data_IF_024163444130
#
_entry.id   IF_024163444130
#
_cell.length_a   1.000
_cell.length_b   1.000
_cell.length_c   1.000
_cell.angle_alpha   90.00
_cell.angle_beta   90.00
_cell.angle_gamma   90.00
#
_symmetry.space_group_name_H-M   'P 1'
#
loop_
_entity.id
_entity.type
_entity.pdbx_description
1 polymer ?
2 water ?
#
# COMPACT_ATOMS: atom_id res chain seq x y z
N UNK A 3 14.40 19.82 -15.86
CA UNK A 3 14.37 19.05 -17.09
C UNK A 3 13.07 18.26 -17.28
N UNK A 4 12.38 17.94 -16.17
CA UNK A 4 11.19 17.10 -16.27
C UNK A 4 9.98 17.96 -16.60
N UNK A 5 9.18 17.58 -17.59
CA UNK A 5 8.06 18.42 -18.05
C UNK A 5 6.79 18.34 -17.20
N UNK A 6 6.82 17.67 -16.06
CA UNK A 6 5.60 17.56 -15.25
C UNK A 6 5.44 18.80 -14.40
N UNK A 7 4.28 19.44 -14.49
CA UNK A 7 3.98 20.67 -13.77
C UNK A 7 2.66 20.50 -13.03
N UNK A 8 2.61 20.84 -11.74
CA UNK A 8 1.33 20.82 -11.03
C UNK A 8 0.46 21.99 -11.46
N UNK A 9 -0.84 21.73 -11.59
CA UNK A 9 -1.79 22.82 -11.82
C UNK A 9 -2.04 23.63 -10.56
N UNK A 10 -1.52 23.22 -9.41
CA UNK A 10 -1.70 23.93 -8.16
C UNK A 10 -0.33 24.25 -7.57
N UNK A 11 -0.23 25.07 -6.53
CA UNK A 11 1.05 25.24 -5.84
C UNK A 11 1.26 24.18 -4.77
N UNK A 12 2.50 23.71 -4.68
CA UNK A 12 2.91 22.77 -3.63
C UNK A 12 3.36 23.48 -2.38
N UNK A 13 3.49 24.81 -2.42
CA UNK A 13 4.27 25.57 -1.47
C UNK A 13 3.46 26.58 -0.69
N UNK A 14 2.16 26.72 -0.97
CA UNK A 14 1.35 27.79 -0.43
C UNK A 14 0.35 27.23 0.57
N UNK A 15 -0.02 28.06 1.54
CA UNK A 15 -0.95 27.66 2.59
C UNK A 15 -2.37 27.64 2.06
N UNK A 16 -3.15 26.64 2.49
CA UNK A 16 -4.53 26.49 2.13
C UNK A 16 -4.82 25.08 1.68
N UNK A 17 -6.02 24.89 1.12
CA UNK A 17 -6.48 23.62 0.59
C UNK A 17 -6.51 23.75 -0.93
N UNK A 18 -5.82 22.84 -1.63
CA UNK A 18 -5.66 22.92 -3.07
C UNK A 18 -5.94 21.57 -3.70
N UNK A 19 -6.89 21.53 -4.62
CA UNK A 19 -7.18 20.34 -5.41
C UNK A 19 -6.80 20.61 -6.87
N UNK A 20 -5.95 19.77 -7.41
CA UNK A 20 -5.48 19.94 -8.78
C UNK A 20 -4.94 18.68 -9.38
N UNK A 21 -3.94 18.83 -10.26
CA UNK A 21 -3.37 17.71 -10.99
C UNK A 21 -1.88 17.92 -11.18
N UNK A 22 -1.19 16.81 -11.43
CA UNK A 22 0.13 16.83 -12.06
C UNK A 22 -0.06 16.58 -13.55
N UNK A 23 0.47 17.46 -14.38
CA UNK A 23 0.23 17.44 -15.82
C UNK A 23 1.56 17.40 -16.57
N UNK A 24 1.66 16.51 -17.57
CA UNK A 24 2.72 16.57 -18.57
C UNK A 24 2.05 16.47 -19.93
N UNK A 25 2.19 17.47 -20.79
CA UNK A 25 1.41 17.49 -22.04
C UNK A 25 1.72 16.36 -23.01
N UNK A 26 2.88 15.68 -22.91
CA UNK A 26 3.15 14.50 -23.71
C UNK A 26 2.75 14.71 -25.18
N UNK A 27 3.31 15.74 -25.79
CA UNK A 27 2.74 16.31 -27.00
C UNK A 27 3.65 16.18 -28.22
N UNK A 31 -1.40 21.05 -31.60
CA UNK A 31 -1.47 19.67 -32.06
C UNK A 31 -0.88 18.74 -31.00
N UNK A 32 -1.00 19.17 -29.74
CA UNK A 32 -0.46 18.44 -28.60
C UNK A 32 -0.95 17.00 -28.55
N UNK A 33 -2.14 16.74 -29.10
CA UNK A 33 -2.88 15.49 -28.96
C UNK A 33 -2.77 14.88 -27.57
N UNK A 34 -3.05 15.66 -26.54
CA UNK A 34 -3.39 15.13 -25.24
C UNK A 34 -2.45 15.56 -24.15
N UNK A 35 -2.63 14.94 -22.98
CA UNK A 35 -1.90 15.16 -21.75
C UNK A 35 -2.38 14.11 -20.77
N UNK A 36 -1.56 13.82 -19.76
CA UNK A 36 -2.00 12.96 -18.67
C UNK A 36 -2.06 13.80 -17.41
N UNK A 37 -3.08 13.54 -16.58
CA UNK A 37 -3.37 14.33 -15.40
C UNK A 37 -3.51 13.40 -14.22
N UNK A 38 -2.64 13.56 -13.23
CA UNK A 38 -2.70 12.78 -11.99
C UNK A 38 -3.37 13.67 -10.93
N UNK A 39 -4.54 13.29 -10.45
CA UNK A 39 -5.19 14.11 -9.42
C UNK A 39 -4.37 14.13 -8.14
N UNK A 40 -4.35 15.28 -7.48
CA UNK A 40 -3.66 15.39 -6.21
C UNK A 40 -4.25 16.55 -5.43
N UNK A 41 -4.21 16.42 -4.11
CA UNK A 41 -4.59 17.47 -3.18
C UNK A 41 -3.39 17.83 -2.32
N UNK A 42 -3.15 19.12 -2.14
CA UNK A 42 -2.12 19.60 -1.22
C UNK A 42 -2.80 20.47 -0.16
N UNK A 43 -2.55 20.16 1.10
CA UNK A 43 -3.03 20.93 2.23
C UNK A 43 -1.83 21.32 3.05
N UNK A 44 -1.51 22.61 3.08
CA UNK A 44 -0.37 23.11 3.85
C UNK A 44 -0.84 24.24 4.74
N UNK A 45 -0.25 24.31 5.93
CA UNK A 45 -0.57 25.35 6.91
C UNK A 45 0.53 25.40 7.95
N UNK A 46 0.85 26.60 8.40
CA UNK A 46 1.86 26.79 9.42
C UNK A 46 3.18 26.13 9.05
N UNK A 47 3.84 25.59 10.06
CA UNK A 47 5.13 24.94 9.90
C UNK A 47 5.06 23.50 10.41
N UNK A 48 5.70 22.60 9.66
CA UNK A 48 5.80 21.21 10.08
C UNK A 48 6.29 20.30 8.97
N UNK A 49 6.33 19.00 9.25
CA UNK A 49 6.80 18.04 8.25
C UNK A 49 5.78 17.83 7.14
N UNK A 50 6.20 17.05 6.15
CA UNK A 50 5.41 16.80 4.95
C UNK A 50 5.15 15.30 4.81
N UNK A 51 3.89 14.93 4.60
CA UNK A 51 3.50 13.55 4.36
C UNK A 51 3.15 13.38 2.89
N UNK A 52 3.73 12.35 2.26
CA UNK A 52 3.42 11.98 0.89
C UNK A 52 2.57 10.71 0.92
N UNK A 53 1.29 10.84 0.58
CA UNK A 53 0.32 9.76 0.72
C UNK A 53 -0.17 9.35 -0.66
N UNK A 54 0.09 8.11 -1.06
CA UNK A 54 -0.32 7.59 -2.35
C UNK A 54 -1.23 6.39 -2.15
N UNK A 55 -2.30 6.34 -2.94
CA UNK A 55 -3.41 5.44 -2.66
C UNK A 55 -3.26 4.01 -3.12
N UNK A 56 -2.94 3.81 -4.40
CA UNK A 56 -2.96 2.47 -4.97
C UNK A 56 -2.10 2.45 -6.21
N UNK A 57 -1.31 1.39 -6.37
CA UNK A 57 -0.59 1.16 -7.61
C UNK A 57 -1.41 0.39 -8.63
N UNK A 58 -2.56 -0.13 -8.23
CA UNK A 58 -3.42 -0.91 -9.11
C UNK A 58 -4.87 -0.48 -8.91
N UNK A 59 -5.68 -0.71 -9.95
CA UNK A 59 -7.06 -0.28 -9.95
C UNK A 59 -8.04 -1.12 -9.17
N UNK A 60 -7.60 -2.23 -8.56
CA UNK A 60 -8.53 -3.09 -7.83
C UNK A 60 -8.33 -3.03 -6.32
N UNK A 61 -7.77 -1.92 -5.82
CA UNK A 61 -7.59 -1.71 -4.38
C UNK A 61 -8.34 -0.45 -3.98
N UNK A 62 -9.05 -0.51 -2.85
CA UNK A 62 -10.03 0.54 -2.57
C UNK A 62 -9.96 1.15 -1.17
N UNK A 63 -9.43 0.41 -0.19
CA UNK A 63 -9.27 0.99 1.15
C UNK A 63 -8.45 2.28 1.07
N UNK A 64 -7.33 2.23 0.36
CA UNK A 64 -6.49 3.39 0.13
C UNK A 64 -7.22 4.53 -0.53
N UNK A 65 -7.74 4.30 -1.76
CA UNK A 65 -8.47 5.39 -2.45
C UNK A 65 -9.62 5.99 -1.65
N UNK A 66 -10.33 5.18 -0.86
CA UNK A 66 -11.44 5.73 -0.08
C UNK A 66 -10.92 6.64 1.01
N UNK A 67 -9.97 6.14 1.82
CA UNK A 67 -9.41 6.93 2.90
C UNK A 67 -8.81 8.24 2.40
N UNK A 68 -8.09 8.19 1.27
CA UNK A 68 -7.44 9.40 0.78
C UNK A 68 -8.42 10.36 0.13
N UNK A 69 -9.49 9.86 -0.48
CA UNK A 69 -10.56 10.74 -0.93
C UNK A 69 -11.20 11.46 0.24
N UNK A 70 -11.45 10.74 1.34
CA UNK A 70 -12.05 11.33 2.52
C UNK A 70 -11.13 12.38 3.15
N UNK A 71 -9.87 12.01 3.37
CA UNK A 71 -8.90 12.95 3.96
C UNK A 71 -8.78 14.20 3.12
N UNK A 72 -8.68 14.04 1.79
CA UNK A 72 -8.51 15.19 0.92
C UNK A 72 -9.73 16.10 0.91
N UNK A 73 -10.92 15.54 1.15
CA UNK A 73 -12.15 16.33 1.07
C UNK A 73 -12.58 16.92 2.41
N UNK A 74 -12.18 16.32 3.52
CA UNK A 74 -12.73 16.68 4.82
C UNK A 74 -11.73 17.35 5.76
N UNK A 75 -10.50 17.58 5.32
CA UNK A 75 -9.46 18.17 6.16
C UNK A 75 -9.24 19.63 5.77
N UNK A 76 -9.37 20.53 6.74
CA UNK A 76 -9.15 21.94 6.51
C UNK A 76 -7.69 22.30 6.79
N UNK A 77 -7.32 23.51 6.36
CA UNK A 77 -5.95 23.99 6.59
C UNK A 77 -5.67 24.15 8.07
N UNK A 78 -6.60 24.77 8.80
CA UNK A 78 -6.47 24.96 10.24
C UNK A 78 -6.13 23.65 10.97
N UNK A 79 -6.44 22.51 10.36
CA UNK A 79 -6.15 21.22 11.00
C UNK A 79 -4.71 20.77 10.82
N UNK A 80 -3.95 21.37 9.91
CA UNK A 80 -2.65 20.87 9.52
C UNK A 80 -1.56 21.78 10.08
N UNK A 81 -0.49 21.17 10.55
CA UNK A 81 0.74 21.88 10.92
C UNK A 81 1.86 21.18 10.16
N UNK A 82 2.19 21.71 8.99
CA UNK A 82 3.05 21.02 8.05
C UNK A 82 2.44 20.97 6.67
N UNK A 83 2.48 19.82 6.01
CA UNK A 83 1.95 19.73 4.66
C UNK A 83 1.58 18.29 4.33
N UNK A 84 0.43 18.13 3.68
CA UNK A 84 -0.01 16.84 3.16
C UNK A 84 -0.03 16.91 1.64
N UNK A 85 0.61 15.94 0.99
CA UNK A 85 0.51 15.76 -0.45
C UNK A 85 -0.20 14.44 -0.69
N UNK A 86 -1.43 14.51 -1.19
CA UNK A 86 -2.33 13.37 -1.27
C UNK A 86 -2.51 12.99 -2.72
N UNK A 87 -2.08 11.78 -3.08
CA UNK A 87 -2.26 11.23 -4.42
C UNK A 87 -3.15 9.99 -4.28
N UNK A 88 -4.48 10.14 -4.36
CA UNK A 88 -5.36 8.99 -4.10
C UNK A 88 -5.18 7.87 -5.09
N UNK A 89 -4.82 8.17 -6.34
CA UNK A 89 -4.65 7.17 -7.37
C UNK A 89 -3.25 7.31 -7.96
N UNK A 90 -2.50 6.21 -7.95
CA UNK A 90 -1.12 6.18 -8.41
C UNK A 90 -0.93 5.06 -9.44
N UNK A 91 -2.00 4.70 -10.15
CA UNK A 91 -2.01 3.56 -11.06
C UNK A 91 -2.05 4.07 -12.49
N UNK A 92 -0.88 4.11 -13.13
CA UNK A 92 -0.80 4.44 -14.55
C UNK A 92 -1.58 3.40 -15.36
N UNK A 93 -2.23 3.82 -16.45
CA UNK A 93 -2.32 5.20 -16.96
C UNK A 93 -3.59 5.92 -16.54
N UNK A 94 -4.51 5.17 -15.93
CA UNK A 94 -5.83 5.73 -15.64
C UNK A 94 -5.77 6.76 -14.52
N UNK A 95 -5.06 6.44 -13.44
CA UNK A 95 -5.05 7.26 -12.23
C UNK A 95 -6.46 7.53 -11.74
N UNK A 96 -7.26 6.47 -11.69
CA UNK A 96 -8.57 6.49 -11.04
C UNK A 96 -8.83 5.11 -10.47
N UNK A 97 -9.34 5.07 -9.23
CA UNK A 97 -9.77 3.82 -8.62
C UNK A 97 -10.69 3.05 -9.56
N UNK A 98 -10.56 1.72 -9.54
CA UNK A 98 -11.39 0.86 -10.35
C UNK A 98 -11.01 0.80 -11.82
N UNK A 99 -10.32 1.79 -12.34
CA UNK A 99 -9.91 1.75 -13.74
C UNK A 99 -8.69 0.88 -13.91
N UNK A 108 4.95 0.50 -17.41
CA UNK A 108 4.59 0.19 -16.04
C UNK A 108 5.27 1.17 -15.07
N UNK A 109 4.45 1.91 -14.34
CA UNK A 109 4.99 2.96 -13.48
C UNK A 109 5.71 2.39 -12.25
N UNK A 110 5.29 1.23 -11.75
CA UNK A 110 5.86 0.70 -10.53
C UNK A 110 7.08 -0.20 -10.76
N UNK A 111 7.70 -0.13 -11.94
CA UNK A 111 9.06 -0.64 -12.12
C UNK A 111 9.93 0.34 -12.90
N UNK A 112 9.53 1.61 -12.98
CA UNK A 112 10.27 2.63 -13.71
C UNK A 112 11.05 3.56 -12.80
N UNK A 113 11.16 3.24 -11.51
CA UNK A 113 11.98 4.10 -10.66
C UNK A 113 13.45 3.71 -10.80
N UNK A 114 14.37 4.69 -10.76
CA UNK A 114 14.09 6.10 -10.50
C UNK A 114 13.62 6.92 -11.71
N UNK A 115 13.58 6.31 -12.89
CA UNK A 115 13.13 7.03 -14.07
C UNK A 115 14.16 8.03 -14.58
N UNK A 116 13.72 8.83 -15.55
CA UNK A 116 14.55 9.85 -16.15
C UNK A 116 13.66 10.96 -16.69
N UNK A 117 14.16 12.20 -16.74
CA UNK A 117 13.30 13.29 -17.20
C UNK A 117 13.02 13.25 -18.70
N UNK A 118 13.99 12.79 -19.50
CA UNK A 118 13.80 12.58 -20.93
C UNK A 118 13.59 11.09 -21.22
N UNK A 119 12.46 10.56 -20.77
CA UNK A 119 12.22 9.13 -20.98
C UNK A 119 10.78 8.77 -21.29
N UNK A 120 10.41 7.52 -20.98
CA UNK A 120 9.03 7.06 -21.09
C UNK A 120 8.11 7.99 -20.31
N UNK A 121 6.82 7.98 -20.63
CA UNK A 121 5.87 8.69 -19.78
C UNK A 121 5.96 8.19 -18.35
N UNK A 122 6.08 6.87 -18.16
CA UNK A 122 6.17 6.33 -16.82
C UNK A 122 7.47 6.69 -16.12
N UNK A 123 8.56 6.84 -16.88
CA UNK A 123 9.83 7.25 -16.27
C UNK A 123 9.87 8.74 -15.98
N UNK A 124 9.12 9.54 -16.73
CA UNK A 124 8.99 10.96 -16.39
C UNK A 124 8.19 11.12 -15.10
N UNK A 125 7.14 10.32 -14.91
CA UNK A 125 6.37 10.36 -13.68
C UNK A 125 7.21 9.89 -12.51
N UNK A 126 7.97 8.81 -12.69
CA UNK A 126 8.83 8.30 -11.62
C UNK A 126 9.93 9.29 -11.28
N UNK A 127 10.53 9.91 -12.30
CA UNK A 127 11.56 10.92 -12.05
C UNK A 127 11.00 12.10 -11.27
N UNK A 128 9.73 12.44 -11.47
CA UNK A 128 9.13 13.51 -10.68
C UNK A 128 9.00 13.09 -9.22
N UNK A 129 8.46 11.91 -8.96
CA UNK A 129 8.35 11.44 -7.59
C UNK A 129 9.72 11.22 -6.97
N UNK A 130 10.67 10.71 -7.76
CA UNK A 130 11.99 10.40 -7.21
C UNK A 130 12.79 11.65 -6.88
N UNK A 131 12.76 12.65 -7.77
CA UNK A 131 13.65 13.80 -7.65
C UNK A 131 12.95 15.08 -7.22
N UNK A 132 11.61 15.12 -7.20
CA UNK A 132 10.92 16.31 -6.72
C UNK A 132 10.05 16.05 -5.51
N UNK A 133 9.16 15.04 -5.56
CA UNK A 133 8.22 14.86 -4.46
C UNK A 133 8.84 14.13 -3.27
N UNK A 134 9.50 12.99 -3.53
CA UNK A 134 10.06 12.21 -2.42
C UNK A 134 11.12 12.94 -1.60
N UNK A 135 12.07 13.67 -2.17
CA UNK A 135 13.08 14.32 -1.32
C UNK A 135 12.48 15.27 -0.30
N UNK A 136 11.40 15.96 -0.64
CA UNK A 136 10.77 16.92 0.24
C UNK A 136 9.76 16.28 1.19
N UNK A 137 9.74 14.96 1.29
CA UNK A 137 8.79 14.23 2.11
C UNK A 137 9.49 13.69 3.35
N UNK A 138 8.86 13.88 4.51
CA UNK A 138 9.36 13.34 5.76
C UNK A 138 8.69 12.04 6.14
N UNK A 139 7.51 11.77 5.58
CA UNK A 139 6.75 10.56 5.85
C UNK A 139 6.04 10.14 4.58
N UNK A 140 6.12 8.86 4.25
CA UNK A 140 5.40 8.30 3.11
C UNK A 140 4.49 7.18 3.60
N UNK A 141 3.22 7.25 3.23
CA UNK A 141 2.26 6.18 3.51
C UNK A 141 1.79 5.62 2.19
N UNK A 142 2.08 4.34 1.93
CA UNK A 142 1.73 3.71 0.65
C UNK A 142 0.69 2.62 0.92
N UNK A 143 -0.55 2.87 0.49
CA UNK A 143 -1.62 1.92 0.68
C UNK A 143 -1.58 0.86 -0.42
N UNK A 144 -1.60 -0.40 -0.01
CA UNK A 144 -1.89 -1.52 -0.91
C UNK A 144 -3.12 -2.25 -0.40
N UNK A 145 -3.64 -3.13 -1.27
CA UNK A 145 -4.58 -4.14 -0.88
C UNK A 145 -4.43 -5.30 -1.85
N UNK A 146 -5.00 -6.45 -1.48
CA UNK A 146 -4.71 -7.68 -2.19
C UNK A 146 -5.07 -7.65 -3.67
N UNK A 147 -6.07 -6.85 -4.04
CA UNK A 147 -6.55 -6.90 -5.40
C UNK A 147 -7.50 -8.07 -5.59
N UNK A 148 -7.70 -8.45 -6.84
CA UNK A 148 -8.71 -9.47 -7.15
C UNK A 148 -8.24 -10.88 -6.77
N UNK A 149 -6.93 -11.11 -6.74
CA UNK A 149 -6.42 -12.47 -6.55
C UNK A 149 -6.23 -12.84 -5.08
N UNK A 150 -5.94 -11.86 -4.22
CA UNK A 150 -5.55 -12.15 -2.84
C UNK A 150 -6.41 -11.37 -1.86
N UNK A 151 -6.57 -11.97 -0.67
CA UNK A 151 -7.24 -11.32 0.46
C UNK A 151 -6.32 -11.41 1.67
N UNK A 152 -6.07 -10.27 2.31
CA UNK A 152 -5.19 -10.18 3.45
C UNK A 152 -5.99 -9.84 4.70
N UNK A 153 -5.45 -10.21 5.86
CA UNK A 153 -5.91 -9.62 7.11
C UNK A 153 -5.44 -8.17 7.07
N UNK A 154 -6.19 -7.22 7.64
CA UNK A 154 -5.77 -5.82 7.55
C UNK A 154 -4.53 -5.54 8.37
N UNK A 155 -3.41 -5.19 7.71
CA UNK A 155 -2.17 -4.96 8.43
C UNK A 155 -1.43 -3.77 7.86
N UNK A 156 -0.65 -3.12 8.73
CA UNK A 156 0.38 -2.17 8.34
C UNK A 156 1.74 -2.84 8.45
N UNK A 157 2.68 -2.39 7.62
CA UNK A 157 4.00 -3.00 7.56
C UNK A 157 5.09 -1.94 7.63
N UNK A 158 6.19 -2.28 8.30
CA UNK A 158 7.40 -1.45 8.34
C UNK A 158 8.59 -2.23 7.79
N UNK A 159 9.56 -1.48 7.22
CA UNK A 159 10.81 -2.03 6.65
C UNK A 159 12.01 -1.53 7.47
N UNK A 160 12.65 -2.45 8.19
CA UNK A 160 13.78 -2.19 9.09
C UNK A 160 15.03 -2.58 8.31
N UNK A 162 15.98 -1.66 8.13
CA UNK A 162 17.09 -2.00 7.24
C UNK A 162 18.36 -1.42 7.83
N UNK A 163 19.48 -2.12 7.64
CA UNK A 163 20.77 -1.64 7.09
C UNK A 163 21.16 -0.26 7.58
N UNK A 164 20.12 0.54 7.83
CA UNK A 164 20.11 1.95 8.13
C UNK A 164 19.81 2.12 9.62
N UNK A 165 19.52 3.35 10.02
CA UNK A 165 19.05 3.58 11.39
C UNK A 165 17.63 4.09 11.45
N UNK A 166 17.01 4.38 10.30
CA UNK A 166 15.65 4.89 10.24
C UNK A 166 14.61 3.85 10.67
N UNK A 167 15.04 2.62 10.92
CA UNK A 167 14.11 1.54 11.20
C UNK A 167 13.24 1.84 12.41
N UNK A 168 13.83 2.44 13.45
CA UNK A 168 13.04 2.78 14.63
C UNK A 168 11.97 3.80 14.29
N UNK A 169 12.23 4.65 13.29
CA UNK A 169 11.23 5.65 12.89
C UNK A 169 10.09 5.01 12.11
N UNK A 170 10.41 4.09 11.19
CA UNK A 170 9.39 3.35 10.45
C UNK A 170 8.57 2.46 11.37
N UNK A 171 9.24 1.63 12.18
CA UNK A 171 8.54 0.81 13.17
C UNK A 171 7.58 1.67 14.00
N UNK A 172 8.02 2.87 14.38
CA UNK A 172 7.18 3.76 15.17
C UNK A 172 5.97 4.24 14.38
N UNK A 173 6.16 4.56 13.10
CA UNK A 173 5.03 4.98 12.28
C UNK A 173 4.02 3.85 12.10
N UNK A 174 4.51 2.63 11.87
CA UNK A 174 3.61 1.49 11.78
C UNK A 174 2.85 1.31 13.09
N UNK A 175 3.55 1.40 14.21
CA UNK A 175 2.87 1.19 15.50
C UNK A 175 1.86 2.30 15.77
N UNK A 176 2.14 3.51 15.27
CA UNK A 176 1.12 4.55 15.32
C UNK A 176 -0.09 4.16 14.48
N UNK A 177 0.12 3.63 13.27
CA UNK A 177 -0.99 3.20 12.43
C UNK A 177 -1.93 2.28 13.21
N UNK A 178 -1.37 1.27 13.87
CA UNK A 178 -2.11 0.44 14.83
C UNK A 178 -3.29 -0.27 14.15
N UNK A 179 -3.01 -0.87 12.99
CA UNK A 179 -3.96 -1.79 12.38
C UNK A 179 -4.06 -3.03 13.26
N UNK A 180 -5.09 -3.85 13.08
CA UNK A 180 -5.19 -5.07 13.89
C UNK A 180 -3.97 -5.98 13.79
N UNK A 181 -3.18 -5.87 12.73
CA UNK A 181 -1.97 -6.67 12.55
C UNK A 181 -0.83 -5.76 12.14
N UNK A 182 0.36 -6.05 12.68
CA UNK A 182 1.54 -5.23 12.44
C UNK A 182 2.68 -6.13 11.98
N UNK A 183 3.09 -5.98 10.74
CA UNK A 183 4.04 -6.89 10.11
C UNK A 183 5.38 -6.18 9.95
N UNK A 184 6.46 -6.90 10.25
CA UNK A 184 7.82 -6.41 10.06
C UNK A 184 8.44 -7.10 8.86
N UNK A 185 8.75 -6.33 7.80
CA UNK A 185 9.39 -6.80 6.58
C UNK A 185 10.78 -6.19 6.43
N UNK A 186 11.80 -7.04 6.39
CA UNK A 186 13.16 -6.55 6.15
C UNK A 186 13.65 -6.96 4.77
N UNK A 187 12.78 -7.60 4.00
CA UNK A 187 12.86 -7.59 2.56
C UNK A 187 12.89 -6.14 2.08
N UNK A 188 13.96 -5.73 1.39
CA UNK A 188 13.87 -4.53 0.58
C UNK A 188 13.30 -4.90 -0.78
N UNK A 189 12.27 -4.18 -1.20
CA UNK A 189 11.45 -4.59 -2.33
C UNK A 189 12.26 -4.57 -3.63
N UNK A 190 11.73 -5.25 -4.63
CA UNK A 190 12.46 -5.45 -5.87
C UNK A 190 12.74 -4.11 -6.56
N UNK A 191 13.64 -4.15 -7.54
CA UNK A 191 14.13 -2.95 -8.18
C UNK A 191 13.05 -2.30 -9.04
N UNK A 192 13.12 -0.96 -9.12
CA UNK A 192 12.20 -0.20 -9.94
C UNK A 192 10.91 0.19 -9.26
N UNK A 193 10.62 -0.36 -8.09
CA UNK A 193 9.36 -0.09 -7.43
C UNK A 193 9.40 1.23 -6.67
N UNK A 194 8.23 1.79 -6.42
CA UNK A 194 8.13 3.03 -5.67
C UNK A 194 8.52 2.82 -4.21
N UNK A 195 8.00 1.75 -3.59
CA UNK A 195 8.34 1.44 -2.21
C UNK A 195 9.84 1.24 -2.02
N UNK A 196 10.52 0.69 -3.03
CA UNK A 196 11.97 0.55 -2.95
C UNK A 196 12.66 1.91 -2.98
N UNK A 197 12.12 2.85 -3.77
CA UNK A 197 12.71 4.18 -3.84
C UNK A 197 12.67 4.87 -2.47
N UNK A 198 11.55 4.74 -1.75
CA UNK A 198 11.44 5.34 -0.43
C UNK A 198 12.40 4.67 0.54
N UNK A 199 12.37 3.33 0.59
CA UNK A 199 13.27 2.58 1.47
C UNK A 199 14.73 2.97 1.25
N UNK A 200 15.16 3.01 -0.02
CA UNK A 200 16.55 3.26 -0.34
C UNK A 200 16.95 4.72 -0.21
N UNK A 201 15.98 5.63 -0.21
CA UNK A 201 16.25 7.03 0.13
C UNK A 201 16.38 7.22 1.64
N UNK A 202 16.05 6.20 2.43
CA UNK A 202 16.12 6.32 3.87
C UNK A 202 14.95 7.02 4.51
N UNK A 203 13.82 7.08 3.82
CA UNK A 203 12.67 7.80 4.34
C UNK A 203 11.81 6.90 5.21
N UNK A 204 11.01 7.54 6.06
CA UNK A 204 10.03 6.83 6.88
C UNK A 204 8.90 6.40 5.96
N UNK A 205 8.68 5.09 5.88
CA UNK A 205 7.66 4.51 5.01
C UNK A 205 6.82 3.53 5.83
N UNK A 206 5.50 3.68 5.76
CA UNK A 206 4.58 2.64 6.21
C UNK A 206 3.72 2.24 5.02
N UNK A 207 3.65 0.95 4.77
CA UNK A 207 2.81 0.37 3.73
C UNK A 207 1.71 -0.46 4.40
N UNK A 208 0.69 -0.82 3.61
CA UNK A 208 -0.46 -1.51 4.15
C UNK A 208 -0.87 -2.65 3.24
N UNK A 209 -1.70 -3.54 3.78
CA UNK A 209 -2.51 -4.47 3.00
C UNK A 209 -3.82 -4.57 3.79
N UNK A 210 -4.82 -3.80 3.39
CA UNK A 210 -6.02 -3.59 4.19
C UNK A 210 -7.21 -4.38 3.67
N UNK A 211 -6.96 -5.52 3.04
CA UNK A 211 -8.03 -6.35 2.53
C UNK A 211 -7.70 -7.00 1.21
N UNK A 212 -8.61 -6.91 0.26
CA UNK A 212 -8.42 -7.50 -1.05
C UNK A 212 -9.74 -7.98 -1.61
N UNK A 213 -9.65 -8.77 -2.67
CA UNK A 213 -10.82 -9.23 -3.38
C UNK A 213 -11.46 -8.20 -4.29
N UNK A 214 -10.87 -7.02 -4.42
CA UNK A 214 -11.49 -5.95 -5.18
C UNK A 214 -12.68 -5.36 -4.47
N UNK A 215 -12.62 -5.21 -3.15
CA UNK A 215 -13.73 -4.71 -2.37
C UNK A 215 -13.19 -4.07 -1.10
N UNK A 216 -14.07 -3.32 -0.44
CA UNK A 216 -13.69 -2.60 0.77
C UNK A 216 -14.90 -2.54 1.69
N UNK A 217 -14.72 -2.99 2.93
CA UNK A 217 -15.79 -3.02 3.91
C UNK A 217 -15.74 -1.78 4.78
N UNK A 218 -16.77 -1.59 5.60
CA UNK A 218 -16.67 -0.44 6.49
C UNK A 218 -15.66 -0.69 7.61
N UNK A 219 -15.37 -1.96 7.93
CA UNK A 219 -14.28 -2.28 8.88
C UNK A 219 -12.93 -1.86 8.33
N UNK A 220 -12.63 -2.28 7.11
CA UNK A 220 -11.32 -2.00 6.54
C UNK A 220 -11.19 -0.53 6.19
N UNK A 221 -12.28 0.10 5.73
CA UNK A 221 -12.26 1.55 5.55
C UNK A 221 -11.95 2.27 6.86
N UNK A 222 -12.53 1.79 7.96
CA UNK A 222 -12.31 2.43 9.25
C UNK A 222 -10.89 2.20 9.75
N UNK A 223 -10.32 1.03 9.46
CA UNK A 223 -8.92 0.78 9.80
C UNK A 223 -8.02 1.75 9.05
N UNK A 224 -8.35 2.03 7.79
CA UNK A 224 -7.53 2.94 6.98
C UNK A 224 -7.62 4.36 7.48
N UNK A 225 -8.82 4.82 7.82
CA UNK A 225 -8.99 6.20 8.27
C UNK A 225 -8.33 6.41 9.63
N UNK A 226 -8.55 5.49 10.56
CA UNK A 226 -7.91 5.58 11.87
C UNK A 226 -6.39 5.51 11.74
N UNK A 227 -5.90 4.54 10.96
CA UNK A 227 -4.46 4.42 10.78
C UNK A 227 -3.85 5.65 10.11
N UNK A 228 -4.58 6.24 9.16
CA UNK A 228 -4.10 7.46 8.51
C UNK A 228 -4.00 8.60 9.50
N UNK A 229 -5.04 8.83 10.29
CA UNK A 229 -5.04 9.92 11.26
C UNK A 229 -3.97 9.71 12.33
N UNK A 230 -3.90 8.50 12.88
CA UNK A 230 -2.87 8.16 13.86
C UNK A 230 -1.49 8.53 13.36
N UNK A 231 -1.16 8.08 12.15
CA UNK A 231 0.18 8.30 11.60
C UNK A 231 0.44 9.78 11.38
N UNK A 232 -0.59 10.53 10.98
CA UNK A 232 -0.41 11.97 10.77
C UNK A 232 -0.33 12.74 12.08
N UNK A 233 -1.08 12.30 13.10
CA UNK A 233 -0.96 12.91 14.43
C UNK A 233 0.41 12.61 15.01
N UNK A 234 0.79 11.33 15.01
CA UNK A 234 2.12 10.94 15.48
C UNK A 234 3.22 11.72 14.78
N UNK A 235 3.04 11.97 13.47
CA UNK A 235 4.01 12.77 12.72
C UNK A 235 3.94 14.25 13.05
N UNK A 236 2.99 14.68 13.87
CA UNK A 236 2.87 16.09 14.20
C UNK A 236 2.32 16.96 13.10
N UNK A 237 1.65 16.37 12.12
CA UNK A 237 1.05 17.11 11.03
C UNK A 237 -0.42 17.42 11.31
N UNK A 238 -1.13 16.49 11.91
CA UNK A 238 -2.55 16.64 12.23
C UNK A 238 -2.74 16.81 13.73
N UNK A 239 -3.78 17.54 14.10
CA UNK A 239 -4.11 17.76 15.50
C UNK A 239 -5.09 16.68 15.96
N UNK A 240 -4.92 16.23 17.19
CA UNK A 240 -5.92 15.38 17.81
C UNK A 240 -5.31 14.31 18.68
N UNK A 241 -6.18 13.43 19.15
CA UNK A 241 -5.84 12.32 20.04
C UNK A 241 -5.81 11.02 19.26
N UNK A 242 -4.82 10.18 19.55
CA UNK A 242 -4.66 8.93 18.83
C UNK A 242 -5.60 7.86 19.37
N UNK A 243 -5.97 6.93 18.50
CA UNK A 243 -6.72 5.74 18.87
C UNK A 243 -5.78 4.55 18.84
N UNK A 244 -5.65 3.86 19.98
CA UNK A 244 -4.80 2.68 20.09
C UNK A 244 -5.64 1.50 20.54
N UNK A 245 -5.72 0.48 19.71
CA UNK A 245 -6.36 -0.79 20.03
C UNK A 245 -5.30 -1.88 20.09
N UNK A 246 -5.75 -3.12 20.25
CA UNK A 246 -4.86 -4.25 20.22
C UNK A 246 -4.27 -4.44 18.82
N UNK A 247 -3.13 -5.10 18.78
CA UNK A 247 -2.52 -5.46 17.51
C UNK A 247 -1.69 -6.72 17.71
N UNK A 248 -1.50 -7.47 16.62
CA UNK A 248 -0.75 -8.71 16.64
C UNK A 248 0.46 -8.54 15.74
N UNK A 249 1.65 -8.73 16.29
CA UNK A 249 2.89 -8.50 15.57
C UNK A 249 3.33 -9.78 14.87
N UNK A 250 3.61 -9.67 13.58
CA UNK A 250 3.88 -10.82 12.73
C UNK A 250 5.14 -10.58 11.91
N UNK A 251 5.81 -11.68 11.56
CA UNK A 251 6.95 -11.66 10.65
C UNK A 251 6.77 -12.76 9.61
N UNK A 252 7.34 -12.52 8.42
CA UNK A 252 7.40 -13.51 7.36
C UNK A 252 8.88 -13.78 7.09
N UNK A 253 9.51 -14.63 7.91
CA UNK A 253 10.98 -14.76 7.87
C UNK A 253 11.52 -15.73 6.85
N UNK A 254 10.66 -16.50 6.17
CA UNK A 254 11.12 -17.63 5.38
C UNK A 254 10.20 -17.81 4.19
N UNK A 255 10.72 -18.45 3.13
CA UNK A 255 9.87 -18.84 2.02
C UNK A 255 8.88 -19.92 2.43
N UNK A 256 9.10 -20.56 3.57
CA UNK A 256 8.18 -21.53 4.17
C UNK A 256 6.89 -20.89 4.68
N UNK A 257 6.76 -19.57 4.59
CA UNK A 257 5.50 -18.89 4.91
C UNK A 257 4.53 -18.92 3.75
N UNK A 258 4.99 -19.29 2.55
CA UNK A 258 4.20 -19.21 1.33
C UNK A 258 3.92 -20.61 0.80
N UNK A 259 2.68 -20.84 0.41
CA UNK A 259 2.26 -22.11 -0.18
C UNK A 259 1.65 -21.79 -1.55
N UNK A 260 2.24 -22.35 -2.60
CA UNK A 260 1.81 -22.08 -3.95
C UNK A 260 1.08 -23.28 -4.54
N UNK A 261 0.09 -22.99 -5.38
CA UNK A 261 -0.68 -24.04 -6.01
C UNK A 261 0.10 -24.64 -7.17
N UNK A 262 -0.01 -25.96 -7.32
CA UNK A 262 0.66 -26.69 -8.39
C UNK A 262 -0.30 -27.16 -9.48
N UNK A 263 -1.54 -26.68 -9.46
CA UNK A 263 -2.52 -27.08 -10.46
C UNK A 263 -3.74 -26.18 -10.40
N UNK A 264 -4.63 -26.40 -11.38
CA UNK A 264 -5.87 -25.64 -11.49
C UNK A 264 -7.03 -26.44 -10.91
N UNK A 265 -8.04 -25.72 -10.42
CA UNK A 265 -9.26 -26.36 -9.99
C UNK A 265 -10.13 -25.40 -9.19
N UNK A 266 -11.21 -25.96 -8.66
CA UNK A 266 -12.10 -25.24 -7.76
C UNK A 266 -11.48 -25.19 -6.38
N UNK A 267 -11.43 -24.00 -5.79
CA UNK A 267 -10.61 -23.73 -4.62
C UNK A 267 -11.46 -23.71 -3.37
N UNK A 268 -11.14 -24.60 -2.42
CA UNK A 268 -11.85 -24.68 -1.14
C UNK A 268 -10.87 -24.42 -0.01
N UNK A 269 -10.94 -23.23 0.58
CA UNK A 269 -10.10 -22.93 1.73
C UNK A 269 -10.68 -23.55 2.99
N UNK A 270 -9.81 -24.15 3.80
CA UNK A 270 -10.25 -24.84 5.00
C UNK A 270 -10.08 -24.03 6.28
N UNK A 271 -9.36 -22.90 6.26
CA UNK A 271 -9.01 -22.19 7.50
C UNK A 271 -9.48 -20.72 7.46
N UNK A 272 -9.84 -20.19 8.64
CA UNK A 272 -10.06 -18.75 8.79
C UNK A 272 -8.84 -17.90 8.42
N UNK A 273 -9.04 -16.89 7.57
CA UNK A 273 -8.08 -15.77 7.55
C UNK A 273 -7.91 -15.27 8.97
N UNK A 274 -6.66 -15.13 9.42
CA UNK A 274 -6.40 -14.78 10.81
C UNK A 274 -6.39 -15.92 11.81
N UNK A 275 -6.78 -17.16 11.39
CA UNK A 275 -6.85 -18.24 12.36
C UNK A 275 -5.49 -18.87 12.60
N UNK A 276 -5.27 -19.42 13.79
CA UNK A 276 -3.99 -20.08 14.07
C UNK A 276 -3.87 -21.35 13.25
N UNK A 277 -2.62 -21.68 12.90
CA UNK A 277 -2.36 -22.88 12.11
C UNK A 277 -1.00 -23.44 12.51
N UNK A 278 -0.94 -24.74 12.69
CA UNK A 278 0.30 -25.44 13.01
C UNK A 278 0.87 -26.07 11.75
N UNK A 279 2.20 -26.24 11.74
CA UNK A 279 2.86 -26.90 10.63
C UNK A 279 2.23 -28.27 10.39
N UNK A 280 1.77 -28.49 9.16
CA UNK A 280 1.13 -29.73 8.78
C UNK A 280 -0.39 -29.66 8.66
N UNK A 281 -1.02 -28.62 9.22
CA UNK A 281 -2.47 -28.49 9.12
C UNK A 281 -2.88 -28.25 7.67
N UNK A 282 -4.11 -28.64 7.36
CA UNK A 282 -4.65 -28.48 6.01
C UNK A 282 -5.12 -27.04 5.81
N UNK A 283 -4.55 -26.36 4.81
CA UNK A 283 -4.96 -24.99 4.49
C UNK A 283 -6.11 -24.94 3.51
N UNK A 284 -6.08 -25.77 2.47
CA UNK A 284 -7.01 -25.63 1.36
C UNK A 284 -7.06 -26.92 0.57
N UNK A 285 -8.16 -27.09 -0.17
CA UNK A 285 -8.33 -28.17 -1.13
C UNK A 285 -8.61 -27.57 -2.50
N UNK A 286 -8.12 -28.24 -3.54
CA UNK A 286 -8.34 -27.82 -4.91
C UNK A 286 -9.01 -28.98 -5.64
N UNK A 287 -10.28 -28.79 -6.01
CA UNK A 287 -11.06 -29.85 -6.62
C UNK A 287 -10.84 -29.86 -8.13
N UNK A 288 -10.45 -31.00 -8.70
CA UNK A 288 -10.24 -31.04 -10.15
C UNK A 288 -11.56 -30.97 -10.88
N UNK A 289 -11.56 -30.27 -12.01
CA UNK A 289 -12.76 -30.10 -12.80
C UNK A 289 -12.84 -31.11 -13.95
N UNK A 290 -12.01 -32.14 -13.92
CA UNK A 290 -12.10 -33.26 -14.85
C UNK A 290 -12.12 -34.57 -14.08
N UNK A 293 -13.35 -36.48 -11.21
CA UNK A 293 -13.46 -37.84 -10.70
C UNK A 293 -12.43 -38.18 -9.64
N UNK A 294 -11.26 -37.53 -9.73
CA UNK A 294 -10.14 -37.78 -8.84
C UNK A 294 -10.33 -37.04 -7.51
N UNK A 295 -9.64 -37.46 -6.45
CA UNK A 295 -9.71 -36.73 -5.17
C UNK A 295 -9.07 -35.36 -5.27
N UNK A 296 -9.34 -34.48 -4.30
CA UNK A 296 -8.76 -33.13 -4.34
C UNK A 296 -7.29 -33.11 -3.95
N UNK A 297 -6.60 -32.08 -4.43
CA UNK A 297 -5.22 -31.82 -4.05
C UNK A 297 -5.21 -31.03 -2.75
N UNK A 298 -4.44 -31.49 -1.77
CA UNK A 298 -4.36 -30.86 -0.46
C UNK A 298 -3.13 -29.97 -0.37
N UNK A 299 -3.30 -28.83 0.31
CA UNK A 299 -2.20 -27.89 0.53
C UNK A 299 -2.11 -27.61 2.02
N UNK A 300 -0.94 -27.89 2.60
CA UNK A 300 -0.77 -27.88 4.03
C UNK A 300 0.28 -26.84 4.45
N UNK A 301 0.13 -26.35 5.68
CA UNK A 301 1.01 -25.31 6.18
C UNK A 301 2.42 -25.86 6.41
N UNK A 302 3.42 -25.10 5.98
CA UNK A 302 4.81 -25.46 6.20
C UNK A 302 5.41 -24.81 7.44
N UNK A 303 4.71 -23.85 8.04
CA UNK A 303 5.14 -23.22 9.28
C UNK A 303 3.92 -22.90 10.14
N UNK A 304 4.12 -22.89 11.44
CA UNK A 304 3.06 -22.52 12.37
C UNK A 304 2.96 -21.01 12.50
N UNK A 305 1.75 -20.53 12.71
CA UNK A 305 1.49 -19.10 12.81
C UNK A 305 0.03 -18.80 12.52
N UNK A 306 -0.20 -17.64 11.91
CA UNK A 306 -1.53 -17.17 11.57
C UNK A 306 -1.67 -17.03 10.06
N UNK A 307 -2.78 -17.50 9.51
CA UNK A 307 -3.07 -17.29 8.10
C UNK A 307 -3.35 -15.81 7.90
N UNK A 308 -2.47 -15.13 7.16
CA UNK A 308 -2.59 -13.69 6.95
C UNK A 308 -2.99 -13.34 5.53
N UNK A 309 -2.96 -14.30 4.61
CA UNK A 309 -3.36 -14.06 3.23
C UNK A 309 -3.89 -15.36 2.64
N UNK A 310 -4.79 -15.24 1.67
CA UNK A 310 -5.39 -16.40 1.04
C UNK A 310 -5.79 -16.05 -0.39
N UNK A 311 -5.74 -17.06 -1.27
CA UNK A 311 -6.33 -16.92 -2.59
C UNK A 311 -7.81 -16.59 -2.46
N UNK A 312 -8.23 -15.52 -3.12
CA UNK A 312 -9.62 -15.08 -3.04
C UNK A 312 -10.59 -15.76 -4.00
N UNK A 313 -10.31 -15.86 -5.31
CA UNK A 313 -11.36 -16.32 -6.25
C UNK A 313 -11.66 -17.80 -6.08
N UNK A 314 -12.79 -18.20 -6.68
CA UNK A 314 -13.26 -19.56 -6.54
C UNK A 314 -12.46 -20.57 -7.34
N UNK A 315 -11.88 -20.14 -8.45
CA UNK A 315 -10.95 -20.96 -9.21
C UNK A 315 -9.53 -20.54 -8.89
N UNK A 316 -8.62 -21.51 -8.86
CA UNK A 316 -7.21 -21.24 -8.64
C UNK A 316 -6.42 -21.83 -9.81
N UNK A 317 -5.26 -21.26 -10.07
CA UNK A 317 -4.42 -21.65 -11.19
C UNK A 317 -3.04 -22.06 -10.67
N UNK A 318 -2.33 -22.85 -11.48
CA UNK A 318 -0.96 -23.23 -11.13
C UNK A 318 -0.11 -21.98 -10.95
N UNK A 319 0.60 -21.92 -9.83
CA UNK A 319 1.46 -20.81 -9.51
C UNK A 319 0.84 -19.78 -8.58
N UNK A 320 -0.49 -19.75 -8.45
CA UNK A 320 -1.13 -18.84 -7.51
C UNK A 320 -0.73 -19.22 -6.09
N UNK A 321 -0.66 -18.20 -5.22
CA UNK A 321 -0.34 -18.44 -3.82
C UNK A 321 -1.60 -18.90 -3.10
N UNK A 322 -1.53 -20.08 -2.47
CA UNK A 322 -2.68 -20.64 -1.78
C UNK A 322 -2.97 -19.85 -0.51
N UNK A 323 -1.95 -19.64 0.32
CA UNK A 323 -2.09 -18.91 1.58
C UNK A 323 -0.71 -18.49 2.05
N UNK A 324 -0.70 -17.48 2.93
CA UNK A 324 0.52 -17.02 3.59
C UNK A 324 0.31 -17.09 5.09
N UNK A 325 1.34 -17.53 5.81
CA UNK A 325 1.32 -17.68 7.26
C UNK A 325 2.31 -16.71 7.88
N UNK A 326 1.85 -15.92 8.85
CA UNK A 326 2.71 -15.03 9.61
C UNK A 326 3.07 -15.63 10.95
N UNK A 327 4.33 -15.42 11.38
CA UNK A 327 4.91 -16.16 12.49
C UNK A 327 4.73 -15.39 13.80
N UNK A 328 4.65 -16.17 14.90
CA UNK A 328 4.32 -15.70 16.25
C UNK A 328 3.03 -14.88 16.28
#
# INVERSE_FOLDING_TARGET
MQKNPISPTIPLDRDGVFHGFLKLPHSRDDSAWGSVMIPLTVIKNGAGPTALLTGANHGDEYEGPVALHELAATTSAEDVTGRLIIVPAFNYPAFRAGSRTSPIDRGNLNRSFPGRPDGTVTEKIADYFQRTLLPMADLAVDFHSGGKTLDFVPFAAAHILDDKATQAACFAAMKAFNAPYSVELLEIDSAGMYDTAVEEMGKVLVTTELGGGGSSSARSNAIAKKGLRNVLIHAGILKGEMQLDETVNLTMPDDDCFVFSEGDGLFEMMIDLGAPVAKGDLLARVWPLDRTGQPPVEYRARRAGLVISRHFPGLIKSGDCVAVVGVTGA
#
